data_IF_984797743253
#
_entry.id   IF_984797743253
#
_cell.length_a   1.000
_cell.length_b   1.000
_cell.length_c   1.000
_cell.angle_alpha   90.00
_cell.angle_beta   90.00
_cell.angle_gamma   90.00
#
_symmetry.space_group_name_H-M   'P 1'
#
loop_
_entity.id
_entity.type
_entity.pdbx_description
1 polymer ?
#
# COMPACT_ATOMS: atom_id res chain seq x y z
N UNK A 1 22.06 22.36 -6.51
CA UNK A 1 21.87 22.34 -7.95
C UNK A 1 20.81 20.95 -7.27
N UNK A 2 20.00 21.20 -7.64
CA UNK A 2 18.38 19.94 -7.49
C UNK A 2 18.50 18.93 -8.70
N UNK A 3 18.12 17.80 -8.19
CA UNK A 3 17.80 16.67 -9.27
C UNK A 3 17.18 15.84 -9.09
N UNK A 4 16.51 15.31 -10.24
CA UNK A 4 15.33 14.35 -10.74
C UNK A 4 15.83 13.16 -11.18
N UNK A 5 15.13 12.23 -10.53
CA UNK A 5 15.47 10.10 -10.84
C UNK A 5 14.01 10.72 -12.42
N UNK A 6 14.51 9.77 -13.63
CA UNK A 6 13.40 9.72 -14.70
C UNK A 6 13.17 8.36 -14.92
N UNK A 7 12.20 7.93 -15.75
CA UNK A 7 12.01 6.88 -15.99
C UNK A 7 12.76 5.78 -16.74
N UNK A 8 13.67 6.64 -17.70
CA UNK A 8 14.88 5.94 -18.03
C UNK A 8 16.22 5.14 -16.99
N UNK A 9 15.50 5.62 -15.57
CA UNK A 9 16.93 5.36 -14.43
C UNK A 9 17.85 6.32 -14.64
N UNK A 10 17.88 7.30 -14.95
CA UNK A 10 18.88 8.08 -15.32
C UNK A 10 19.05 9.40 -14.12
N UNK A 11 19.47 9.79 -13.58
CA UNK A 11 19.76 11.02 -12.85
C UNK A 11 20.17 12.03 -13.77
N UNK A 12 18.89 13.21 -13.32
CA UNK A 12 19.47 14.27 -13.90
C UNK A 12 18.89 15.53 -13.43
N UNK A 13 19.55 16.71 -13.96
CA UNK A 13 19.35 18.30 -13.09
C UNK A 13 17.93 18.44 -13.38
N UNK A 14 17.42 19.05 -12.41
CA UNK A 14 15.45 19.72 -12.62
C UNK A 14 15.66 20.22 -13.49
N UNK A 15 14.66 19.60 -14.63
CA UNK A 15 13.50 20.68 -15.46
C UNK A 15 12.27 20.31 -15.34
N UNK A 16 11.37 21.46 -15.25
CA UNK A 16 10.26 21.73 -14.66
C UNK A 16 9.31 21.16 -16.02
N UNK A 17 9.90 20.82 -17.60
CA UNK A 17 9.36 20.00 -18.93
C UNK A 17 9.57 18.60 -18.62
N UNK A 18 10.55 18.24 -18.07
CA UNK A 18 10.43 16.99 -17.87
C UNK A 18 9.33 15.36 -17.47
N UNK A 19 8.84 15.31 -18.82
CA UNK A 19 7.23 14.05 -18.11
C UNK A 19 8.13 12.99 -18.07
N UNK A 20 9.22 12.51 -18.23
CA UNK A 20 9.64 11.25 -17.70
C UNK A 20 10.10 11.01 -16.29
N UNK A 21 10.17 12.30 -15.54
CA UNK A 21 10.57 12.60 -14.50
C UNK A 21 9.64 11.62 -13.21
N UNK A 22 10.55 11.15 -12.44
CA UNK A 22 9.74 10.50 -11.39
C UNK A 22 9.61 10.63 -9.72
N UNK A 23 10.78 11.21 -9.78
CA UNK A 23 11.02 11.23 -8.12
C UNK A 23 11.92 12.05 -8.10
N UNK A 24 12.11 13.78 -7.13
CA UNK A 24 13.08 14.77 -7.27
C UNK A 24 13.20 15.07 -5.92
N UNK A 25 15.23 15.47 -5.64
CA UNK A 25 14.92 15.75 -4.04
C UNK A 25 14.08 17.46 -4.09
N UNK A 26 13.87 17.00 -2.36
CA UNK A 26 13.33 18.49 -2.11
C UNK A 26 14.40 19.54 -1.36
N UNK A 27 15.54 18.89 -1.49
CA UNK A 27 17.12 19.47 -1.12
C UNK A 27 17.93 19.16 -1.67
N UNK A 28 18.88 20.37 -1.57
CA UNK A 28 20.14 19.68 -1.96
C UNK A 28 21.08 18.93 -1.52
N UNK A 29 21.67 17.93 -2.23
CA UNK A 29 22.46 16.92 -1.59
C UNK A 29 21.39 16.04 -0.95
N UNK A 30 20.49 15.80 -0.88
CA UNK A 30 19.26 15.07 -0.70
C UNK A 30 19.71 13.46 -0.37
N UNK A 31 19.44 13.19 0.95
CA UNK A 31 19.51 12.06 1.43
C UNK A 31 18.11 11.10 0.56
N UNK A 32 18.02 9.93 0.51
CA UNK A 32 17.46 8.80 -0.06
C UNK A 32 15.67 9.36 1.08
N UNK A 33 15.55 9.82 1.97
CA UNK A 33 14.35 10.29 2.69
C UNK A 33 13.78 12.02 2.13
N UNK A 34 15.06 12.66 1.33
CA UNK A 34 14.57 13.60 0.92
C UNK A 34 13.95 14.06 -0.71
N UNK A 35 14.05 12.44 -1.20
CA UNK A 35 13.37 12.60 -2.73
C UNK A 35 11.84 12.12 -2.32
N UNK A 36 10.85 12.73 -3.34
CA UNK A 36 9.64 13.19 -3.42
C UNK A 36 9.34 12.31 -4.67
N UNK A 37 8.61 11.52 -5.19
CA UNK A 37 7.43 11.16 -6.17
C UNK A 37 7.11 12.57 -6.78
N UNK A 38 7.24 12.26 -8.23
CA UNK A 38 6.32 13.16 -8.78
C UNK A 38 4.84 13.34 -8.58
N UNK A 39 4.08 14.44 -8.55
CA UNK A 39 2.34 14.56 -8.76
C UNK A 39 2.00 13.97 -9.16
N UNK A 40 2.39 13.51 -10.44
CA UNK A 40 1.24 12.63 -11.31
C UNK A 40 1.48 10.98 -10.42
N UNK A 41 2.50 10.43 -9.93
CA UNK A 41 2.36 9.50 -9.31
C UNK A 41 1.82 9.44 -7.24
N UNK A 42 1.58 10.57 -7.29
CA UNK A 42 1.27 10.96 -5.72
C UNK A 42 -0.12 11.17 -5.50
N UNK A 43 -0.55 10.06 -4.66
CA UNK A 43 -2.25 10.31 -4.85
C UNK A 43 -2.41 10.82 -3.18
N UNK A 44 -2.30 12.15 -3.05
CA UNK A 44 -2.55 12.33 -1.73
C UNK A 44 -4.49 12.19 -1.27
N UNK A 45 -5.00 12.42 -1.75
CA UNK A 45 -6.41 11.84 -2.15
C UNK A 45 -6.67 11.05 -1.20
N UNK A 46 -5.79 9.75 -1.31
CA UNK A 46 -6.55 8.41 -1.06
C UNK A 46 -6.46 8.40 0.70
N UNK A 47 -5.76 9.65 1.11
CA UNK A 47 -5.42 10.04 2.73
C UNK A 47 -6.99 10.43 3.25
N UNK A 48 -7.32 11.69 2.05
CA UNK A 48 -8.52 12.24 2.34
C UNK A 48 -9.68 11.28 2.27
N UNK A 49 -9.85 9.99 1.35
CA UNK A 49 -10.72 9.12 1.88
C UNK A 49 -10.55 8.06 2.64
N UNK A 50 -9.49 7.94 3.37
CA UNK A 50 -9.33 6.81 4.45
C UNK A 50 -9.84 7.76 5.62
N UNK A 51 -8.98 9.43 5.87
CA UNK A 51 -10.18 10.06 6.81
C UNK A 51 -11.26 10.07 6.83
N UNK A 52 -12.16 10.38 5.41
CA UNK A 52 -13.43 10.18 5.46
C UNK A 52 -14.35 8.74 6.13
N UNK A 53 -13.60 8.29 6.00
CA UNK A 53 -13.88 6.36 6.34
C UNK A 53 -13.78 5.97 7.76
N UNK A 54 -12.68 6.94 8.30
CA UNK A 54 -12.47 6.98 9.82
C UNK A 54 -13.67 7.89 10.38
N UNK A 55 -14.00 9.10 9.76
CA UNK A 55 -15.68 9.43 10.07
C UNK A 55 -16.65 8.97 10.32
N UNK A 56 -16.53 7.85 8.73
CA UNK A 56 -18.27 7.73 9.15
C UNK A 56 -18.28 6.28 10.09
N UNK A 57 -16.90 5.88 10.47
CA UNK A 57 -16.90 4.44 11.33
C UNK A 57 -17.11 5.41 12.90
N UNK A 58 -16.72 6.73 13.30
CA UNK A 58 -16.91 7.36 14.78
C UNK A 58 -18.57 7.59 14.73
N UNK A 59 -18.97 7.94 13.39
CA UNK A 59 -20.73 8.36 12.88
C UNK A 59 -20.93 6.85 13.54
N UNK A 60 -20.71 5.60 13.07
CA UNK A 60 -21.34 4.60 13.14
C UNK A 60 -21.47 4.09 14.61
N UNK A 61 -20.38 4.11 14.45
CA UNK A 61 -20.31 3.82 16.30
C UNK A 61 -20.56 4.44 17.27
N UNK A 62 -20.14 5.75 17.35
CA UNK A 62 -20.18 6.75 18.49
C UNK A 62 -21.50 7.67 18.40
N UNK A 63 -21.86 7.93 16.95
CA UNK A 63 -22.75 8.50 16.48
C UNK A 63 -22.92 9.88 16.18
N UNK A 64 -21.60 10.13 16.86
CA UNK A 64 -21.20 11.94 15.99
C UNK A 64 -19.96 11.54 17.01
N UNK A 65 -19.19 12.93 15.80
CA UNK A 65 -17.90 12.98 16.32
C UNK A 65 -17.48 13.78 17.88
N UNK A 66 -18.94 14.61 18.08
CA UNK A 66 -18.45 15.06 19.17
C UNK A 66 -18.50 14.19 20.91
N UNK A 67 -19.37 13.34 20.94
CA UNK A 67 -19.95 12.47 21.38
C UNK A 67 -18.64 11.46 21.36
N UNK A 68 -17.46 11.49 19.97
CA UNK A 68 -16.71 10.40 20.15
C UNK A 68 -15.62 10.88 20.91
N UNK A 69 -15.18 12.33 20.96
CA UNK A 69 -14.34 13.33 21.58
C UNK A 69 -14.43 13.06 23.04
N UNK A 70 -15.84 13.86 23.26
CA UNK A 70 -16.40 13.82 24.97
C UNK A 70 -16.42 12.29 25.90
N UNK A 71 -16.19 11.06 25.12
CA UNK A 71 -15.63 9.81 25.36
C UNK A 71 -14.70 9.47 25.82
N UNK A 72 -13.97 10.31 24.68
CA UNK A 72 -12.67 9.82 24.51
C UNK A 72 -11.74 10.62 25.97
N UNK A 73 -12.09 11.54 26.33
CA UNK A 73 -11.32 12.04 27.68
C UNK A 73 -11.40 10.99 28.81
N UNK A 74 -12.66 10.59 28.96
CA UNK A 74 -13.10 9.72 30.20
C UNK A 74 -11.95 7.91 30.12
N UNK A 75 -11.79 7.63 29.10
CA UNK A 75 -11.28 6.66 28.91
C UNK A 75 -9.72 6.83 29.07
N UNK A 76 -9.14 5.71 29.88
CA UNK A 76 -7.75 5.85 30.13
C UNK A 76 -6.95 5.95 28.92
N UNK A 77 -5.74 6.29 28.64
CA UNK A 77 -4.81 6.52 27.16
C UNK A 77 -4.34 5.09 27.45
N UNK A 78 -3.50 4.90 28.23
CA UNK A 78 -3.21 3.04 28.74
C UNK A 78 -3.89 2.30 28.59
N UNK A 79 -5.27 2.34 28.36
CA UNK A 79 -6.39 1.12 27.71
C UNK A 79 -6.16 1.04 25.93
N UNK A 80 -5.99 2.28 25.70
CA UNK A 80 -6.50 2.40 24.21
C UNK A 80 -5.13 2.19 23.55
N UNK A 81 -3.94 1.97 24.23
CA UNK A 81 -2.65 2.31 23.24
C UNK A 81 -1.50 1.20 23.24
N UNK A 82 -2.45 0.44 25.01
CA UNK A 82 -1.40 -0.66 24.55
C UNK A 82 -1.57 -1.51 24.32
N UNK A 83 -0.42 -2.34 23.41
CA UNK A 83 0.08 -2.99 22.21
C UNK A 83 -0.56 -2.75 20.76
N UNK A 84 -0.42 -1.45 20.53
CA UNK A 84 -0.71 -0.61 19.40
C UNK A 84 0.04 0.45 19.08
N UNK A 85 0.59 1.08 19.80
CA UNK A 85 1.88 2.26 20.02
C UNK A 85 3.08 1.76 20.67
N UNK A 86 3.87 2.03 19.89
CA UNK A 86 5.67 1.39 20.27
C UNK A 86 6.50 2.47 21.85
N UNK A 87 5.38 3.36 21.60
CA UNK A 87 5.71 4.62 22.79
C UNK A 87 5.49 4.50 23.96
N UNK A 88 4.38 3.38 24.25
CA UNK A 88 3.61 3.14 25.03
C UNK A 88 4.08 1.71 26.15
N UNK A 89 4.62 1.69 27.13
CA UNK A 89 5.12 1.08 27.64
C UNK A 89 3.73 -0.10 28.44
N UNK A 90 3.55 -1.13 28.03
CA UNK A 90 2.58 -1.91 28.05
C UNK A 90 2.49 -3.65 27.83
N UNK A 91 2.49 -4.54 28.42
CA UNK A 91 1.98 -5.79 27.45
C UNK A 91 0.81 -6.41 28.22
N UNK A 92 0.31 -7.35 27.12
CA UNK A 92 -0.79 -8.31 27.28
C UNK A 92 -1.45 -7.92 28.64
N UNK A 93 -0.61 -8.51 29.83
CA UNK A 93 -1.04 -8.86 31.46
C UNK A 93 -1.25 -7.43 31.50
N UNK A 94 -0.83 -6.26 31.15
CA UNK A 94 -1.01 -4.89 31.75
C UNK A 94 -2.46 -4.49 31.21
N UNK A 95 -2.67 -4.74 30.01
CA UNK A 95 -4.04 -4.85 29.16
C UNK A 95 -5.22 -5.32 30.10
N UNK A 96 -5.15 -6.51 30.47
CA UNK A 96 -5.34 -7.39 30.79
C UNK A 96 -6.18 -7.07 32.03
N UNK A 97 -5.22 -6.39 33.23
CA UNK A 97 -5.24 -6.31 34.24
C UNK A 97 -6.09 -4.84 34.54
N UNK A 98 -6.06 -4.07 33.66
CA UNK A 98 -6.74 -2.86 33.54
C UNK A 98 -8.16 -2.95 32.74
N UNK A 99 -8.10 -3.81 31.96
CA UNK A 99 -9.22 -3.85 31.21
C UNK A 99 -10.12 -4.69 32.35
N UNK A 100 -9.41 -6.13 33.11
CA UNK A 100 -10.80 -6.38 33.91
C UNK A 100 -10.61 -5.70 35.24
N UNK A 101 -10.20 -4.51 35.61
CA UNK A 101 -10.54 -3.73 36.57
C UNK A 101 -11.73 -2.41 36.15
N UNK A 102 -11.65 -2.01 34.97
CA UNK A 102 -12.85 -1.00 34.46
C UNK A 102 -14.01 -1.92 34.29
N UNK A 103 -14.21 -3.44 34.29
CA UNK A 103 -15.29 -4.58 33.42
C UNK A 103 -16.77 -4.17 34.29
N UNK A 104 -16.37 -3.63 35.47
CA UNK A 104 -17.92 -3.25 36.44
C UNK A 104 -18.05 -1.54 36.64
N UNK A 105 -17.28 -1.08 35.90
CA UNK A 105 -17.63 0.64 36.53
C UNK A 105 -18.47 0.80 35.41
N UNK A 106 -18.92 2.11 35.31
CA UNK A 106 -19.95 3.32 34.90
C UNK A 106 -19.55 3.14 32.78
N UNK A 107 -17.99 2.80 32.62
CA UNK A 107 -17.38 3.41 31.64
C UNK A 107 -17.23 2.26 30.38
N UNK A 108 -17.56 1.00 31.50
CA UNK A 108 -17.09 -0.48 30.89
C UNK A 108 -17.36 -0.73 29.25
N UNK A 109 -18.67 -0.57 29.11
CA UNK A 109 -19.26 -0.32 27.51
C UNK A 109 -18.33 0.97 26.70
N UNK A 110 -18.40 1.51 27.26
CA UNK A 110 -17.62 2.97 26.25
C UNK A 110 -16.28 2.33 26.30
N UNK A 111 -15.29 2.11 27.63
CA UNK A 111 -14.09 0.98 27.24
C UNK A 111 -13.88 0.41 26.01
N UNK A 112 -14.87 -0.67 25.89
CA UNK A 112 -15.18 -1.64 24.60
C UNK A 112 -15.02 -1.46 23.41
N UNK A 113 -16.17 -0.04 23.61
CA UNK A 113 -16.70 0.59 22.28
C UNK A 113 -15.26 1.08 21.55
N UNK A 114 -14.48 1.93 22.95
CA UNK A 114 -13.05 2.57 22.27
C UNK A 114 -12.42 1.73 21.75
N UNK A 115 -11.72 0.85 22.32
CA UNK A 115 -10.59 -0.33 22.21
C UNK A 115 -11.20 -1.14 20.75
N UNK A 116 -12.48 -1.24 20.44
CA UNK A 116 -12.88 -1.88 18.89
C UNK A 116 -13.09 -1.06 18.25
N UNK A 117 -12.79 0.79 18.13
CA UNK A 117 -12.44 1.80 17.35
C UNK A 117 -11.08 1.79 17.31
N UNK A 118 -10.45 1.70 18.20
CA UNK A 118 -9.02 1.85 18.07
C UNK A 118 -8.60 0.59 17.08
N UNK A 119 -9.21 -0.92 16.89
CA UNK A 119 -8.73 -1.53 16.22
C UNK A 119 -8.98 -1.55 14.96
N UNK A 120 -9.95 -1.10 14.49
CA UNK A 120 -10.14 -0.29 13.73
C UNK A 120 -9.48 0.73 12.86
N UNK A 121 -9.21 1.42 13.31
CA UNK A 121 -8.13 2.60 13.39
C UNK A 121 -7.10 2.34 13.10
N UNK A 122 -6.70 0.95 14.08
CA UNK A 122 -5.15 0.25 13.53
C UNK A 122 -5.32 0.09 11.58
N UNK A 123 -5.93 -0.32 11.70
CA UNK A 123 -6.37 -1.31 9.89
C UNK A 123 -6.35 -0.28 9.50
N UNK A 124 -6.61 0.62 9.69
CA UNK A 124 -6.49 2.27 8.31
C UNK A 124 -5.33 3.06 8.80
N UNK A 125 -4.57 2.81 9.74
CA UNK A 125 -3.22 3.48 9.98
C UNK A 125 -2.13 2.14 9.28
N UNK A 126 -2.42 1.05 8.71
CA UNK A 126 -2.19 0.01 8.25
C UNK A 126 -1.95 0.20 6.93
N UNK A 127 -3.03 0.34 6.22
CA UNK A 127 -3.32 0.62 4.92
C UNK A 127 -2.46 2.25 4.43
N UNK A 128 -2.30 3.24 5.28
CA UNK A 128 -1.72 4.24 4.71
C UNK A 128 -0.26 4.46 4.99
N UNK A 129 0.43 3.19 6.15
CA UNK A 129 1.84 3.04 6.14
C UNK A 129 2.20 2.41 5.17
N UNK A 130 1.28 1.31 4.39
CA UNK A 130 1.77 0.46 2.87
C UNK A 130 1.61 1.40 1.99
N UNK A 131 0.85 2.30 1.96
CA UNK A 131 0.75 3.36 1.07
C UNK A 131 1.94 3.96 0.52
N UNK A 132 2.19 4.51 1.80
CA UNK A 132 3.23 5.20 1.92
C UNK A 132 4.38 4.55 1.46
N UNK A 133 4.81 3.27 2.50
CA UNK A 133 5.86 2.18 1.84
C UNK A 133 5.64 2.33 0.06
N UNK A 134 4.68 1.97 -0.23
CA UNK A 134 4.47 1.65 -1.97
C UNK A 134 5.34 3.58 -2.64
N UNK A 135 5.15 4.07 -2.36
CA UNK A 135 5.79 5.51 -2.67
C UNK A 135 7.27 5.64 -2.49
N UNK A 136 8.22 5.38 -1.11
CA UNK A 136 8.92 4.61 -1.04
C UNK A 136 9.96 4.06 -1.54
N UNK A 137 8.96 2.70 -1.86
CA UNK A 137 9.94 1.62 -2.88
C UNK A 137 10.09 2.00 -4.14
N UNK A 138 9.20 3.11 -4.72
CA UNK A 138 8.75 3.11 -6.48
C UNK A 138 10.49 4.14 -6.33
N UNK A 139 10.59 5.33 -5.23
CA UNK A 139 11.89 6.27 -5.03
C UNK A 139 12.66 5.37 -5.23
N UNK A 140 13.19 4.50 -4.23
CA UNK A 140 14.37 3.72 -3.50
C UNK A 140 14.81 3.10 -5.13
N UNK A 141 14.07 2.15 -5.88
CA UNK A 141 14.00 1.52 -7.14
C UNK A 141 14.35 2.24 -8.17
N UNK A 142 14.00 3.35 -8.48
CA UNK A 142 14.85 4.08 -9.38
C UNK A 142 16.00 5.01 -8.87
N UNK A 143 16.13 5.18 -7.70
CA UNK A 143 17.52 5.82 -7.40
C UNK A 143 18.71 4.67 -7.66
N UNK A 144 18.40 3.65 -6.97
CA UNK A 144 19.25 2.51 -7.36
C UNK A 144 19.76 2.48 -9.01
N UNK A 145 18.98 2.42 -9.69
CA UNK A 145 19.21 2.32 -11.42
C UNK A 145 19.75 3.48 -11.33
N UNK A 146 19.63 4.76 -10.90
CA UNK A 146 19.96 6.15 -11.47
C UNK A 146 22.21 5.65 -10.63
N UNK A 147 22.10 5.48 -9.71
CA UNK A 147 23.24 5.35 -8.92
C UNK A 147 23.78 4.47 -9.34
N UNK A 148 23.71 2.81 -9.99
CA UNK A 148 24.52 1.76 -10.54
C UNK A 148 25.54 2.00 -11.50
N UNK A 149 27.06 1.77 -11.06
CA UNK A 149 28.15 2.53 -11.78
C UNK A 149 28.00 1.37 -12.68
N UNK A 150 28.14 2.28 -14.04
CA UNK A 150 28.80 1.61 -14.89
C UNK A 150 30.41 0.68 -14.82
N UNK A 151 30.59 -0.11 -15.44
CA UNK A 151 31.93 -1.18 -15.12
C UNK A 151 32.29 -0.87 -16.85
N UNK A 152 33.58 0.02 -16.85
CA UNK A 152 33.79 0.22 -17.22
C UNK A 152 34.30 -0.43 -18.71
N UNK A 153 33.94 -0.77 -19.93
CA UNK A 153 33.82 -1.71 -21.22
C UNK A 153 33.92 -1.44 -22.08
N UNK A 154 35.00 -1.37 -23.02
CA UNK A 154 34.71 -0.88 -24.27
C UNK A 154 34.01 -1.27 -25.71
N UNK A 155 33.04 -1.87 -25.39
CA UNK A 155 31.73 -1.91 -26.33
C UNK A 155 30.85 -0.82 -26.15
N UNK A 156 30.76 0.09 -27.23
CA UNK A 156 30.28 1.60 -27.11
C UNK A 156 28.83 0.76 -28.24
N UNK A 157 27.44 1.41 -28.07
CA UNK A 157 26.34 1.71 -28.85
C UNK A 157 26.27 -0.27 -28.33
N UNK A 158 25.93 -0.92 -27.05
CA UNK A 158 25.09 -2.02 -26.62
C UNK A 158 24.35 -2.18 -25.44
N UNK A 159 23.72 -2.79 -24.98
CA UNK A 159 22.97 -3.38 -23.68
C UNK A 159 23.83 -3.87 -23.00
N UNK A 160 24.52 -3.40 -22.05
CA UNK A 160 25.35 -3.90 -21.14
C UNK A 160 24.04 -4.89 -20.00
N UNK A 161 24.80 -5.93 -19.50
CA UNK A 161 24.19 -6.58 -17.76
C UNK A 161 24.77 -6.55 -16.83
N UNK A 162 24.53 -6.10 -15.63
CA UNK A 162 24.93 -6.21 -14.54
C UNK A 162 24.16 -6.96 -13.59
N UNK A 163 24.51 -7.93 -12.81
CA UNK A 163 24.55 -8.62 -11.43
C UNK A 163 25.22 -8.66 -10.74
N UNK A 164 25.10 -7.93 -9.62
CA UNK A 164 25.27 -7.08 -8.21
C UNK A 164 24.86 -6.77 -7.50
N UNK A 165 25.17 -6.57 -5.96
CA UNK A 165 24.25 -6.19 -4.85
C UNK A 165 22.97 -5.06 -5.00
N UNK A 166 23.33 -4.23 -6.55
CA UNK A 166 22.55 -3.27 -6.72
C UNK A 166 21.54 -3.79 -7.66
N UNK A 167 21.60 -4.73 -8.20
CA UNK A 167 20.41 -5.50 -8.98
C UNK A 167 19.49 -6.65 -7.86
N UNK A 168 20.42 -7.09 -7.05
CA UNK A 168 19.44 -7.64 -6.01
C UNK A 168 18.77 -6.87 -5.55
N UNK A 169 19.02 -5.23 -5.08
CA UNK A 169 18.31 -4.59 -3.95
C UNK A 169 17.29 -4.36 -4.95
N UNK A 170 17.61 -3.99 -6.33
CA UNK A 170 16.33 -3.38 -6.96
C UNK A 170 15.50 -4.54 -6.83
N UNK A 171 15.76 -5.49 -7.05
CA UNK A 171 14.59 -6.77 -7.23
C UNK A 171 14.04 -6.88 -5.80
N UNK A 172 14.85 -6.43 -4.93
CA UNK A 172 14.01 -7.09 -3.34
C UNK A 172 13.31 -5.59 -3.77
N UNK A 173 13.65 -4.35 -3.67
CA UNK A 173 12.23 -3.35 -3.54
C UNK A 173 11.49 -3.86 -4.34
N UNK A 174 11.40 -3.84 -5.80
CA UNK A 174 10.35 -4.54 -6.28
C UNK A 174 9.41 -5.61 -5.87
N UNK A 175 10.16 -6.63 -5.11
CA UNK A 175 8.82 -7.73 -4.92
C UNK A 175 8.84 -7.39 -3.45
N UNK A 176 9.06 -6.05 -2.34
CA UNK A 176 8.22 -5.70 -1.53
C UNK A 176 7.07 -4.90 -1.92
N UNK A 177 7.43 -4.37 -2.69
CA UNK A 177 6.14 -3.06 -3.42
C UNK A 177 5.18 -4.13 -3.84
N UNK A 178 4.99 -5.25 -4.21
CA UNK A 178 3.62 -6.17 -4.91
C UNK A 178 4.16 -6.79 -3.77
N UNK A 179 4.38 -7.50 -2.95
CA UNK A 179 4.22 -7.50 -1.04
C UNK A 179 2.88 -6.65 -0.74
N UNK A 180 3.57 -5.09 -0.26
CA UNK A 180 2.91 -4.33 0.25
C UNK A 180 1.32 -4.16 -0.32
N UNK A 181 1.72 -4.04 -2.00
CA UNK A 181 0.18 -3.78 -2.66
C UNK A 181 -0.99 -4.96 -2.60
N UNK A 182 -0.29 -5.91 -2.43
CA UNK A 182 -1.38 -7.44 -2.07
C UNK A 182 -1.69 -7.18 -0.40
N UNK A 183 -0.69 -7.10 0.47
CA UNK A 183 -1.22 -6.43 1.81
C UNK A 183 -2.77 -5.39 1.77
N UNK A 184 -2.31 -4.42 1.11
CA UNK A 184 -3.25 -3.38 0.97
C UNK A 184 -4.71 -4.31 0.32
N UNK A 185 -4.53 -4.69 -0.32
CA UNK A 185 -5.98 -5.65 -1.39
C UNK A 185 -6.23 -6.12 0.38
N UNK A 186 -5.83 -7.17 0.81
CA UNK A 186 -6.09 -7.85 2.35
C UNK A 186 -7.18 -7.12 3.35
N UNK A 187 -6.22 -5.98 3.28
CA UNK A 187 -6.56 -5.35 4.69
C UNK A 187 -7.78 -4.13 3.91
N UNK A 188 -8.00 -3.76 2.81
CA UNK A 188 -9.19 -3.03 2.19
C UNK A 188 -10.65 -4.48 2.27
N UNK A 189 -9.92 -5.52 1.98
CA UNK A 189 -11.14 -6.38 2.29
C UNK A 189 -11.81 -6.33 3.81
N UNK A 190 -10.80 -6.77 4.57
CA UNK A 190 -11.07 -6.52 6.01
C UNK A 190 -12.03 -5.41 6.30
N UNK A 191 -11.36 -3.98 6.18
CA UNK A 191 -12.46 -3.03 6.11
C UNK A 191 -13.73 -3.33 6.03
N UNK A 192 -13.88 -3.05 4.24
CA UNK A 192 -15.32 -3.63 3.68
C UNK A 192 -15.90 -4.33 4.90
N UNK A 193 -15.47 -5.78 4.58
CA UNK A 193 -16.15 -6.66 5.45
C UNK A 193 -16.73 -5.94 7.19
N UNK A 194 -15.77 -5.61 7.86
CA UNK A 194 -16.05 -4.92 9.14
C UNK A 194 -16.81 -4.08 8.76
N UNK A 195 -16.60 -3.08 8.14
CA UNK A 195 -17.74 -1.85 8.01
C UNK A 195 -19.35 -2.15 7.86
N UNK A 196 -19.43 -3.36 6.91
CA UNK A 196 -20.73 -4.25 6.32
C UNK A 196 -21.13 -5.14 7.69
N UNK A 197 -20.33 -5.25 8.78
CA UNK A 197 -20.86 -5.93 9.73
C UNK A 197 -20.42 -5.70 11.22
N UNK A 198 -20.69 -4.02 11.36
CA UNK A 198 -20.11 -3.71 12.59
C UNK A 198 -20.69 -4.29 13.64
N UNK A 199 -19.95 -4.46 14.93
CA UNK A 199 -20.69 -4.71 16.25
C UNK A 199 -22.07 -3.30 16.70
N UNK A 200 -22.57 -4.11 17.43
CA UNK A 200 -23.83 -2.94 17.96
C UNK A 200 -23.94 -3.25 19.07
N UNK A 201 -23.52 -4.32 19.93
CA UNK A 201 -23.27 -4.74 21.23
C UNK A 201 -21.42 -4.34 22.15
N UNK A 202 -21.44 -3.48 22.66
CA UNK A 202 -20.37 -3.45 23.82
C UNK A 202 -20.57 -3.72 25.34
N UNK A 203 -21.15 -4.86 25.26
CA UNK A 203 -21.04 -5.39 26.87
C UNK A 203 -19.81 -5.80 26.91
N UNK A 204 -19.42 -6.17 26.18
CA UNK A 204 -17.46 -7.28 26.12
C UNK A 204 -16.86 -6.47 24.86
N UNK A 205 -15.56 -6.69 25.38
CA UNK A 205 -14.69 -5.97 23.94
C UNK A 205 -14.65 -6.89 23.17
N UNK A 206 -15.45 -6.82 21.45
CA UNK A 206 -15.64 -7.48 20.61
C UNK A 206 -14.25 -7.75 19.93
N UNK A 207 -14.31 -9.55 19.44
CA UNK A 207 -13.65 -9.49 18.30
C UNK A 207 -13.74 -9.08 16.92
N UNK A 208 -12.70 -8.56 15.94
CA UNK A 208 -13.32 -8.57 15.00
C UNK A 208 -13.44 -9.20 14.19
N UNK A 209 -14.67 -9.36 13.23
CA UNK A 209 -15.26 -9.84 12.40
C UNK A 209 -14.69 -10.13 10.97
N UNK A 210 -13.90 -9.53 10.73
CA UNK A 210 -13.02 -9.40 9.69
C UNK A 210 -11.61 -9.95 9.93
N UNK A 211 -10.95 -10.50 11.34
CA UNK A 211 -9.90 -10.86 11.67
C UNK A 211 -9.51 -12.11 10.68
N UNK A 212 -10.15 -13.32 9.88
CA UNK A 212 -9.94 -14.19 8.84
C UNK A 212 -10.10 -14.07 7.98
N UNK A 213 -10.53 -12.92 6.91
CA UNK A 213 -11.17 -12.49 6.10
C UNK A 213 -9.79 -12.45 5.54
N UNK A 214 -9.42 -12.33 3.99
CA UNK A 214 -8.37 -11.84 3.04
C UNK A 214 -9.06 -11.56 1.93
N UNK A 215 -7.97 -11.37 0.64
CA UNK A 215 -8.52 -10.89 -0.77
C UNK A 215 -9.22 -11.90 -1.38
N UNK A 216 -8.87 -13.20 -1.06
CA UNK A 216 -9.31 -14.31 -1.79
C UNK A 216 -10.94 -14.77 -1.57
N UNK A 217 -11.30 -14.33 -0.04
CA UNK A 217 -13.05 -14.04 0.19
C UNK A 217 -13.84 -12.63 0.14
N UNK A 218 -13.01 -12.20 -1.30
CA UNK A 218 -13.89 -10.85 -1.38
C UNK A 218 -15.23 -11.20 -2.08
N UNK A 219 -15.37 -12.20 -2.42
CA UNK A 219 -16.92 -12.83 -2.63
C UNK A 219 -17.98 -12.75 -1.27
N UNK A 220 -17.46 -12.63 -0.41
CA UNK A 220 -18.27 -12.58 0.63
C UNK A 220 -18.74 -11.02 0.87
N UNK A 221 -18.19 -10.38 0.12
CA UNK A 221 -18.43 -8.79 -0.04
C UNK A 221 -19.96 -8.48 -0.83
N UNK A 222 -20.16 -7.71 -0.33
CA UNK A 222 -21.39 -6.85 -1.65
C UNK A 222 -20.87 -6.63 -2.52
N UNK A 223 -21.90 -6.51 -3.67
CA UNK A 223 -21.06 -6.05 -4.94
C UNK A 223 -21.17 -4.90 -5.18
N UNK A 224 -19.85 -4.31 -5.24
CA UNK A 224 -19.45 -2.88 -5.37
C UNK A 224 -19.21 -3.01 -7.43
N UNK A 225 -19.00 -1.56 -7.98
CA UNK A 225 -19.20 -0.93 -9.04
C UNK A 225 -18.02 -1.53 -10.00
N UNK A 226 -17.74 -1.42 -11.22
CA UNK A 226 -16.83 -1.46 -11.95
C UNK A 226 -15.79 -0.48 -11.30
N UNK A 227 -14.31 -1.06 -11.90
CA UNK A 227 -13.02 0.06 -11.50
C UNK A 227 -12.95 0.01 -9.90
N UNK A 228 -13.13 -0.79 -8.93
CA UNK A 228 -12.96 -1.17 -7.50
C UNK A 228 -11.57 -2.28 -7.88
N UNK A 229 -10.85 -2.25 -6.34
CA UNK A 229 -10.17 -3.29 -5.65
C UNK A 229 -10.34 -4.59 -6.65
N UNK A 230 -11.69 -4.90 -6.38
CA UNK A 230 -12.66 -5.74 -6.02
C UNK A 230 -13.28 -6.45 -7.29
N UNK A 231 -12.73 -5.65 -8.43
CA UNK A 231 -13.59 -6.06 -9.95
C UNK A 231 -12.25 -7.00 -10.54
N UNK A 232 -12.50 -7.56 -11.29
CA UNK A 232 -11.68 -8.10 -12.52
C UNK A 232 -10.75 -7.67 -13.50
N UNK A 233 -10.17 -7.05 -12.91
CA UNK A 233 -9.13 -5.69 -13.47
C UNK A 233 -7.35 -6.43 -13.59
N UNK A 234 -7.00 -5.98 -14.54
CA UNK A 234 -5.49 -7.12 -14.95
C UNK A 234 -4.63 -6.13 -14.45
N UNK A 235 -4.40 -5.29 -13.76
CA UNK A 235 -3.28 -4.63 -12.79
C UNK A 235 -3.69 -5.46 -11.28
N UNK A 236 -5.04 -5.49 -11.22
CA UNK A 236 -4.83 -6.44 -9.77
C UNK A 236 -4.54 -7.65 -10.12
N UNK A 237 -5.14 -8.13 -10.68
CA UNK A 237 -4.26 -9.98 -11.16
C UNK A 237 -2.88 -9.73 -11.20
N UNK A 238 -2.30 -9.17 -12.13
CA UNK A 238 -0.89 -8.92 -12.15
C UNK A 238 -0.12 -8.90 -10.57
N UNK A 239 -0.57 -7.48 -9.68
CA UNK A 239 -0.23 -7.77 -8.21
C UNK A 239 -0.40 -9.32 -7.47
N UNK A 240 -1.47 -9.51 -7.52
CA UNK A 240 -1.42 -10.79 -7.50
C UNK A 240 -0.88 -12.32 -7.81
N UNK A 241 -0.60 -12.39 -8.94
CA UNK A 241 0.58 -12.96 -9.42
C UNK A 241 1.77 -12.96 -9.13
N UNK A 242 2.20 -11.48 -9.39
CA UNK A 242 4.10 -11.36 -8.64
C UNK A 242 4.17 -11.33 -7.14
N UNK A 243 3.12 -11.33 -6.36
CA UNK A 243 3.31 -11.42 -4.91
C UNK A 243 3.10 -12.70 -4.52
N UNK A 244 2.19 -13.65 -5.37
CA UNK A 244 2.48 -15.23 -5.29
C UNK A 244 3.54 -15.62 -5.55
N UNK A 245 4.57 -15.32 -6.36
CA UNK A 245 5.48 -15.96 -7.33
C UNK A 245 6.79 -15.41 -6.16
N UNK A 246 6.68 -14.04 -5.97
CA UNK A 246 7.75 -13.72 -4.40
C UNK A 246 7.42 -14.31 -3.45
N UNK A 247 6.47 -14.60 -2.81
CA UNK A 247 6.27 -15.22 -1.64
C UNK A 247 6.41 -16.75 -1.81
N UNK A 248 6.20 -17.57 -2.82
CA UNK A 248 5.89 -18.86 -2.61
C UNK A 248 7.64 -19.25 -2.96
N UNK A 249 8.54 -18.47 -4.21
CA UNK A 249 9.40 -19.11 -4.83
C UNK A 249 10.82 -17.98 -4.87
N UNK A 250 10.41 -17.27 -3.87
CA UNK A 250 11.40 -16.07 -3.27
C UNK A 250 12.16 -15.54 -4.29
N UNK A 251 11.65 -15.24 -5.63
CA UNK A 251 11.75 -13.94 -6.44
C UNK A 251 11.15 -13.93 -7.91
N UNK A 252 10.45 -13.00 -8.30
CA UNK A 252 10.06 -12.54 -9.76
C UNK A 252 10.87 -12.90 -10.39
N UNK A 253 12.27 -12.84 -10.48
CA UNK A 253 13.21 -13.36 -11.59
C UNK A 253 14.45 -14.32 -11.35
N UNK A 254 14.69 -14.93 -12.09
CA UNK A 254 15.62 -16.21 -11.65
C UNK A 254 16.85 -15.74 -11.27
N UNK A 255 17.11 -14.57 -11.73
CA UNK A 255 18.91 -13.95 -11.73
C UNK A 255 18.53 -12.08 -11.89
N UNK A 256 18.08 -11.55 -10.64
CA UNK A 256 17.91 -10.20 -10.84
C UNK A 256 19.46 -9.64 -11.64
N UNK A 257 18.83 -9.02 -12.48
CA UNK A 257 19.72 -8.28 -13.69
C UNK A 257 19.49 -6.88 -14.70
N UNK A 258 19.92 -6.02 -13.53
CA UNK A 258 19.87 -4.45 -14.02
C UNK A 258 20.62 -4.27 -15.86
N UNK A 259 19.87 -3.91 -16.67
CA UNK A 259 20.12 -3.54 -18.44
C UNK A 259 20.70 -2.35 -18.19
N UNK A 260 21.80 -2.22 -19.45
CA UNK A 260 22.26 -0.60 -18.99
C UNK A 260 22.41 -0.42 -20.66
N UNK A 261 21.65 0.77 -21.45
CA UNK A 261 21.26 0.87 -22.57
C UNK A 261 22.60 1.82 -22.61
N UNK A 262 23.86 1.80 -23.43
CA UNK A 262 25.24 2.52 -23.81
C UNK A 262 25.05 3.20 -24.89
N UNK A 263 24.83 4.31 -25.19
CA UNK A 263 25.81 5.04 -26.66
C UNK A 263 26.66 6.24 -26.46
N UNK A 264 27.22 6.03 -27.18
CA UNK A 264 28.48 6.62 -27.52
C UNK A 264 29.26 6.96 -25.82
N UNK A 265 29.59 5.46 -25.37
CA UNK A 265 30.14 5.23 -23.76
C UNK A 265 29.73 6.28 -22.60
N UNK A 266 28.26 6.04 -23.36
CA UNK A 266 27.05 7.02 -21.85
C UNK A 266 25.89 6.37 -21.65
N UNK A 267 25.64 6.32 -20.25
CA UNK A 267 24.20 5.66 -19.95
C UNK A 267 23.30 6.41 -20.59
N UNK A 268 22.25 5.83 -21.78
CA UNK A 268 21.11 6.57 -22.18
C UNK A 268 19.87 5.79 -21.06
N UNK A 269 19.99 4.76 -20.76
CA UNK A 269 18.85 3.94 -20.31
C UNK A 269 19.30 3.13 -19.38
N UNK A 270 18.86 2.89 -17.92
CA UNK A 270 19.31 1.27 -17.35
C UNK A 270 17.75 0.97 -16.02
N UNK A 271 17.45 0.02 -16.66
CA UNK A 271 16.08 -0.65 -16.24
C UNK A 271 16.30 -2.18 -16.12
N UNK A 272 15.19 -2.71 -15.59
CA UNK A 272 15.16 -4.19 -15.36
C UNK A 272 13.94 -4.38 -16.48
N UNK A 273 13.79 -5.86 -16.58
CA UNK A 273 12.77 -6.66 -17.47
C UNK A 273 11.39 -6.61 -16.62
N UNK A 274 10.51 -6.21 -17.48
CA UNK A 274 9.25 -6.72 -16.90
C UNK A 274 8.25 -7.87 -17.83
N UNK A 275 8.43 -9.38 -16.74
CA UNK A 275 7.60 -10.39 -17.47
C UNK A 275 6.58 -10.13 -18.00
N UNK A 276 6.51 -11.38 -19.02
CA UNK A 276 5.31 -11.86 -20.34
C UNK A 276 4.17 -12.04 -19.22
N UNK A 277 3.10 -11.14 -18.87
CA UNK A 277 1.45 -11.12 -18.67
C UNK A 277 0.54 -11.51 -19.74
N UNK A 278 -0.54 -12.37 -19.62
CA UNK A 278 -1.69 -12.72 -20.85
C UNK A 278 -2.54 -12.42 -19.47
N UNK A 279 -3.04 -12.02 -20.05
CA UNK A 279 -5.19 -10.91 -18.93
C UNK A 279 -4.49 -11.24 -17.69
N UNK A 280 -2.98 -10.36 -17.01
CA UNK A 280 -2.59 -10.38 -15.95
C UNK A 280 -2.21 -11.82 -15.16
N UNK A 281 -1.87 -12.74 -16.12
CA UNK A 281 -1.42 -13.61 -15.06
C UNK A 281 0.07 -14.51 -15.48
N UNK A 282 0.89 -14.67 -15.22
CA UNK A 282 2.37 -15.10 -15.86
C UNK A 282 1.68 -16.27 -17.14
N UNK A 283 2.54 -15.70 -18.26
CA UNK A 283 2.68 -16.68 -19.66
C UNK A 283 3.62 -18.07 -19.20
N UNK A 284 3.21 -19.01 -19.42
CA UNK A 284 3.26 -20.33 -18.99
C UNK A 284 3.14 -21.09 -19.72
N UNK A 285 4.66 -21.62 -20.22
CA UNK A 285 4.64 -22.79 -20.67
C UNK A 285 5.52 -23.89 -19.94
N UNK A 286 4.40 -25.43 -19.54
CA UNK A 286 4.86 -26.14 -18.37
C UNK A 286 5.15 -25.42 -17.05
N UNK A 287 6.53 -25.70 -17.33
CA UNK A 287 7.19 -25.27 -15.81
C UNK A 287 8.06 -23.74 -15.63
N UNK A 288 8.23 -23.02 -17.59
CA UNK A 288 8.96 -22.13 -17.88
C UNK A 288 7.57 -20.83 -17.72
N UNK A 289 7.76 -19.72 -16.95
CA UNK A 289 6.59 -18.32 -17.05
C UNK A 289 7.33 -16.97 -16.74
N UNK A 290 8.84 -16.84 -16.76
CA UNK A 290 9.34 -15.84 -16.80
C UNK A 290 10.32 -15.73 -18.18
N UNK A 291 9.39 -15.32 -18.94
CA UNK A 291 9.34 -14.94 -20.67
C UNK A 291 9.50 -13.16 -20.39
N UNK A 292 10.17 -12.78 -21.64
CA UNK A 292 10.79 -11.53 -21.74
C UNK A 292 10.46 -10.96 -23.27
N UNK A 293 9.57 -11.68 -24.17
CA UNK A 293 9.46 -11.30 -25.79
C UNK A 293 8.93 -9.93 -25.95
N UNK A 294 8.14 -9.50 -24.65
CA UNK A 294 7.68 -8.33 -25.14
C UNK A 294 8.32 -6.66 -24.68
N UNK A 295 9.92 -7.21 -24.50
CA UNK A 295 10.66 -6.65 -24.05
C UNK A 295 10.28 -5.01 -22.89
N UNK A 296 9.18 -5.33 -22.46
CA UNK A 296 8.60 -4.38 -21.30
C UNK A 296 9.44 -4.27 -20.17
N UNK A 297 9.32 -3.52 -19.26
CA UNK A 297 10.50 -2.50 -18.85
C UNK A 297 9.78 -2.57 -17.27
N UNK A 298 9.97 -3.08 -16.04
CA UNK A 298 9.69 -2.61 -14.84
C UNK A 298 9.37 -0.85 -14.60
N UNK A 299 10.49 -0.42 -14.86
CA UNK A 299 10.69 1.21 -15.41
C UNK A 299 9.58 1.86 -16.20
N UNK A 300 8.63 1.10 -17.07
CA UNK A 300 7.25 1.12 -18.11
C UNK A 300 5.85 0.93 -17.10
N UNK A 301 6.27 -0.46 -16.35
CA UNK A 301 4.88 -0.89 -16.16
C UNK A 301 4.80 -0.75 -14.39
N UNK A 302 5.95 -0.25 -13.89
CA UNK A 302 5.50 -0.14 -12.16
C UNK A 302 4.67 1.35 -12.59
N UNK A 303 4.91 2.69 -12.50
CA UNK A 303 3.92 3.59 -12.70
C UNK A 303 2.88 3.76 -13.26
N UNK A 304 2.68 3.03 -14.28
CA UNK A 304 1.22 2.72 -14.89
C UNK A 304 0.18 1.76 -13.34
N UNK A 305 1.13 0.55 -12.93
CA UNK A 305 0.47 -0.40 -12.08
C UNK A 305 0.05 0.64 -10.74
N UNK A 306 0.78 1.33 -10.41
CA UNK A 306 0.82 1.88 -9.13
C UNK A 306 -0.01 3.29 -9.28
N UNK A 307 -0.27 3.66 -10.78
CA UNK A 307 -1.43 4.60 -10.80
C UNK A 307 -2.82 4.03 -11.15
N UNK A 308 -2.88 2.72 -11.35
CA UNK A 308 -3.90 2.10 -12.21
C UNK A 308 -4.53 1.43 -10.46
N UNK A 309 -3.58 1.38 -9.50
CA UNK A 309 -3.88 0.31 -8.33
C UNK A 309 -4.60 1.20 -6.97
N UNK A 310 -3.85 2.54 -7.56
CA UNK A 310 -4.24 3.51 -6.29
C UNK A 310 -5.64 4.39 -7.01
N UNK A 311 -6.00 4.70 -7.95
CA UNK A 311 -7.11 4.93 -8.45
C UNK A 311 -8.28 4.03 -7.92
N UNK A 312 -8.06 2.27 -8.16
CA UNK A 312 -8.97 1.72 -7.39
C UNK A 312 -8.98 1.53 -5.88
N UNK A 313 -7.88 1.96 -5.48
CA UNK A 313 -8.26 2.05 -3.99
C UNK A 313 -9.18 3.24 -3.68
N UNK A 314 -9.12 4.17 -3.91
CA UNK A 314 -9.75 5.49 -3.85
C UNK A 314 -11.09 4.91 -4.61
N UNK A 315 -11.47 4.78 -5.33
CA UNK A 315 -12.87 4.43 -6.21
C UNK A 315 -13.44 3.09 -5.08
N UNK A 316 -12.75 2.08 -4.55
CA UNK A 316 -13.01 1.13 -3.17
C UNK A 316 -14.08 2.20 -2.39
N UNK A 317 -12.98 2.84 -1.42
CA UNK A 317 -12.98 3.49 -0.56
C UNK A 317 -14.31 4.69 -0.66
N UNK A 318 -14.63 5.34 -1.68
CA UNK A 318 -16.05 5.92 -1.93
C UNK A 318 -16.71 5.44 -1.70
N UNK A 319 -16.70 4.34 -2.61
CA UNK A 319 -18.15 3.15 -2.79
C UNK A 319 -18.26 2.48 -1.93
N UNK A 320 -17.38 2.23 -0.65
CA UNK A 320 -17.62 1.92 0.67
C UNK A 320 -18.41 3.12 1.57
N UNK A 321 -18.26 4.46 1.48
CA UNK A 321 -18.58 5.34 1.82
C UNK A 321 -20.19 5.82 1.41
N UNK A 322 -20.31 5.46 0.10
CA UNK A 322 -21.60 5.83 -0.45
C UNK A 322 -22.48 4.24 -0.21
N UNK A 323 -22.15 3.38 0.13
CA UNK A 323 -22.36 1.99 0.54
C UNK A 323 -23.27 2.29 1.60
N UNK A 324 -22.81 3.01 2.75
CA UNK A 324 -22.57 2.94 3.88
C UNK A 324 -24.34 3.76 4.48
N UNK A 325 -25.16 3.51 4.50
CA UNK A 325 -26.29 4.12 5.19
C UNK A 325 -26.14 5.24 6.44
N UNK A 326 -26.79 6.23 5.92
CA UNK A 326 -26.80 7.68 6.93
C UNK A 326 -27.85 7.28 7.80
N UNK A 327 -26.96 7.70 8.85
CA UNK A 327 -28.17 7.51 10.29
C UNK A 327 -29.37 8.10 9.66
N UNK A 328 -29.99 9.17 8.85
CA UNK A 328 -30.70 9.19 8.73
C UNK A 328 -32.18 8.50 8.02
N UNK A 329 -31.40 7.66 7.37
CA UNK A 329 -32.13 6.38 6.36
C UNK A 329 -32.60 5.59 7.50
N UNK A 330 -32.13 5.38 8.87
CA UNK A 330 -32.51 4.57 9.27
C UNK A 330 -34.29 4.75 10.48
N UNK A 331 -34.32 6.27 10.17
CA UNK A 331 -35.53 6.39 10.89
C UNK A 331 -36.36 6.74 9.60
N UNK A 332 -36.28 6.15 8.69
CA UNK A 332 -37.53 6.13 7.82
C UNK A 332 -38.26 4.15 7.32
N UNK A 333 -37.58 3.22 8.55
CA UNK A 333 -37.91 1.81 8.15
C UNK A 333 -38.58 1.54 9.65
N UNK A 334 -38.85 2.26 10.70
CA UNK A 334 -39.98 1.71 11.98
C UNK A 334 -40.90 2.93 11.72
#
# INVERSE_FOLDING_TARGET
MYYMVTKKGIKKEISFKDLDCIAFERTENAKICDWVLNDSLRFMEVYDKIKEIEDVLIQRIFGNEDLYYETLEVVPEVILDTGLKTDVFGGKKELERVHFALKNSIIAELVNKHLYFSDLRMMLNSIENLLMGLEIDIINYYLILSETQLILNNKANTIWKMQGPEAFSASSILAAYFTKAYSILDLITKLVFEINYLHDDFKSYPKLKSSKILFGERKKLPKFKVNTVFDHDETIRIIESIRHEVVHNGTWEAIPTIFIKVQNNIPVEKFMLFPDFKEGYYEKYINRYHFYSQRKTANNELPIIHVNFVKQIINTLEEVKLNTPSMNDNEKIN
#
